data_IF_881591221876
#
_entry.id   IF_881591221876
#
_cell.length_a   1.000
_cell.length_b   1.000
_cell.length_c   1.000
_cell.angle_alpha   90.00
_cell.angle_beta   90.00
_cell.angle_gamma   90.00
#
_symmetry.space_group_name_H-M   'P 1'
#
loop_
_entity.id
_entity.type
_entity.pdbx_description
1 polymer ?
#
# COMPACT_ATOMS: atom_id res chain seq x y z
N UNK A 1 3.04 -3.04 20.62
CA UNK A 1 2.54 -2.03 19.28
C UNK A 1 1.17 -1.72 19.62
N UNK A 2 1.56 -0.17 18.85
CA UNK A 2 0.60 0.46 19.04
C UNK A 2 -0.73 0.54 17.77
N UNK A 3 -2.26 0.44 18.10
CA UNK A 3 -3.36 -0.26 17.64
C UNK A 3 -3.15 0.16 16.05
N UNK A 4 -3.22 1.95 15.98
CA UNK A 4 -2.56 1.39 14.21
C UNK A 4 -1.63 1.26 13.29
N UNK A 5 -0.26 0.84 14.10
CA UNK A 5 0.40 -0.13 13.44
C UNK A 5 0.09 -1.33 13.62
N UNK A 6 -0.77 -2.02 14.26
CA UNK A 6 -1.66 -3.73 14.28
C UNK A 6 -2.41 -3.51 12.77
N UNK A 7 -3.54 -2.59 13.03
CA UNK A 7 -4.66 -2.32 12.02
C UNK A 7 -3.82 -2.22 10.90
N UNK A 8 -2.87 -1.32 10.23
CA UNK A 8 -1.87 -1.20 9.38
C UNK A 8 -1.10 -2.44 8.90
N UNK A 9 -0.46 -3.41 10.17
CA UNK A 9 -0.17 -4.53 9.69
C UNK A 9 -0.92 -5.57 9.24
N UNK A 10 -2.26 -5.79 9.40
CA UNK A 10 -3.09 -6.57 9.18
C UNK A 10 -3.73 -6.21 7.51
N UNK A 11 -3.69 -5.08 7.05
CA UNK A 11 -3.98 -4.71 5.79
C UNK A 11 -3.02 -4.92 4.75
N UNK A 12 -1.54 -4.63 5.29
CA UNK A 12 -0.49 -5.20 5.06
C UNK A 12 -0.57 -6.86 4.43
N UNK A 13 -0.92 -7.69 5.56
CA UNK A 13 -1.28 -8.98 5.14
C UNK A 13 -2.34 -9.46 4.84
N UNK A 14 -3.41 -8.82 4.40
CA UNK A 14 -4.34 -8.64 3.65
C UNK A 14 -3.86 -8.74 2.13
N UNK A 15 -3.14 -7.16 1.59
CA UNK A 15 -2.79 -7.36 0.27
C UNK A 15 -1.69 -8.31 0.21
N UNK A 16 -1.07 -9.03 0.76
CA UNK A 16 -0.07 -9.77 0.46
C UNK A 16 -0.77 -11.43 0.16
N UNK A 17 -2.11 -11.61 0.87
CA UNK A 17 -2.79 -12.96 0.94
C UNK A 17 -3.45 -13.76 0.08
N UNK A 18 -3.09 -14.56 -0.46
CA UNK A 18 -3.64 -15.51 -1.33
C UNK A 18 -4.25 -16.70 -1.04
N UNK A 19 -5.24 -16.49 -2.00
CA UNK A 19 -5.97 -17.94 -1.43
C UNK A 19 -6.01 -18.94 -2.84
N UNK A 20 -5.60 -19.89 -2.48
CA UNK A 20 -5.81 -21.27 -2.97
C UNK A 20 -7.36 -21.38 -3.89
N UNK A 21 -6.88 -21.46 -5.16
CA UNK A 21 -8.35 -21.70 -6.48
C UNK A 21 -9.04 -22.83 -6.10
N UNK A 22 -8.00 -23.93 -5.70
CA UNK A 22 -8.48 -25.68 -5.35
C UNK A 22 -9.39 -25.46 -4.10
N UNK A 23 -8.24 -25.35 -3.01
CA UNK A 23 -8.75 -26.15 -1.74
C UNK A 23 -9.41 -24.59 -0.62
N UNK A 24 -9.49 -23.50 -1.28
CA UNK A 24 -10.03 -22.55 -0.90
C UNK A 24 -9.14 -21.79 0.68
N UNK A 25 -7.82 -22.53 0.88
CA UNK A 25 -6.53 -21.82 1.61
C UNK A 25 -6.08 -20.56 1.75
N UNK A 26 -6.07 -20.10 2.85
CA UNK A 26 -5.04 -18.89 2.56
C UNK A 26 -3.46 -19.22 3.16
N UNK A 27 -2.21 -18.57 2.04
CA UNK A 27 -1.45 -18.32 2.12
C UNK A 27 -0.87 -17.49 1.40
N UNK A 28 0.60 -17.41 1.67
CA UNK A 28 1.47 -16.33 1.60
C UNK A 28 3.11 -16.47 0.35
N UNK A 29 2.67 -18.10 0.27
CA UNK A 29 3.97 -18.39 -0.67
C UNK A 29 3.11 -18.68 -2.31
N UNK A 30 3.96 -19.41 -3.15
CA UNK A 30 3.93 -19.60 -4.74
C UNK A 30 3.12 -20.48 -4.70
N UNK A 31 3.26 -21.62 -3.84
CA UNK A 31 2.43 -22.57 -4.05
C UNK A 31 1.50 -22.76 -3.04
N UNK A 32 0.43 -23.17 -2.94
CA UNK A 32 -0.30 -23.92 -1.89
C UNK A 32 0.24 -24.87 -1.21
N UNK A 33 0.61 -24.87 0.45
CA UNK A 33 1.53 -25.83 0.75
C UNK A 33 -0.14 -27.12 1.34
N UNK A 34 -1.05 -26.60 0.99
CA UNK A 34 -1.67 -27.52 1.30
C UNK A 34 -2.14 -28.76 0.40
N UNK A 35 -2.56 -28.07 -1.46
CA UNK A 35 -2.83 -28.91 -1.80
C UNK A 35 -2.09 -28.90 -3.51
N UNK A 36 -0.98 -28.22 -3.22
CA UNK A 36 0.30 -27.64 -4.18
C UNK A 36 -0.46 -27.36 -5.08
N UNK A 37 -1.34 -26.35 -5.20
CA UNK A 37 -1.86 -25.74 -6.80
C UNK A 37 -1.11 -24.39 -6.84
N UNK A 38 -0.55 -24.19 -7.77
CA UNK A 38 -0.06 -23.29 -8.14
C UNK A 38 -0.61 -21.34 -8.94
N UNK A 39 -1.86 -21.87 -8.92
CA UNK A 39 -2.58 -20.96 -9.76
C UNK A 39 -3.47 -20.11 -8.22
N UNK A 40 -3.20 -19.25 -7.50
CA UNK A 40 -3.40 -18.45 -6.52
C UNK A 40 -4.64 -17.14 -7.08
N UNK A 41 -5.49 -17.31 -5.83
CA UNK A 41 -6.12 -15.68 -6.39
C UNK A 41 -5.97 -14.52 -4.98
N UNK A 42 -5.52 -13.45 -5.37
CA UNK A 42 -5.18 -12.55 -4.17
C UNK A 42 -7.00 -12.80 -3.39
N UNK A 43 -6.67 -12.22 -2.07
CA UNK A 43 -7.46 -12.32 -0.70
C UNK A 43 -8.88 -11.10 -1.13
N UNK A 44 -10.17 -11.33 -1.96
CA UNK A 44 -10.63 -10.00 -2.31
C UNK A 44 -11.43 -9.47 -1.03
N UNK A 45 -12.14 -8.31 -1.05
CA UNK A 45 -12.57 -7.19 -0.40
C UNK A 45 -13.40 -8.15 0.49
N UNK A 46 -14.43 -9.01 -0.18
CA UNK A 46 -15.44 -9.50 0.64
C UNK A 46 -15.68 -10.92 1.42
N UNK A 47 -14.31 -11.49 0.80
CA UNK A 47 -14.25 -12.43 2.01
C UNK A 47 -12.83 -12.08 3.53
N UNK A 48 -12.61 -11.01 2.60
CA UNK A 48 -11.78 -10.35 3.96
C UNK A 48 -12.33 -9.97 4.89
N UNK A 49 -13.90 -9.33 4.73
CA UNK A 49 -15.21 -8.90 5.42
C UNK A 49 -15.59 -10.17 6.53
N UNK A 50 -15.41 -11.50 5.93
CA UNK A 50 -15.93 -12.61 6.51
C UNK A 50 -15.17 -12.85 7.21
N UNK A 51 -13.72 -13.24 7.26
CA UNK A 51 -12.89 -13.76 8.55
C UNK A 51 -12.55 -12.68 9.44
N UNK A 52 -12.79 -11.23 8.78
CA UNK A 52 -12.98 -10.31 10.47
C UNK A 52 -14.09 -10.57 11.12
N UNK A 53 -15.62 -10.59 10.56
CA UNK A 53 -16.35 -11.37 11.34
C UNK A 53 -16.36 -12.59 11.85
N UNK A 54 -15.90 -13.76 11.02
CA UNK A 54 -15.51 -14.81 11.69
C UNK A 54 -14.68 -14.64 13.15
N UNK A 55 -13.27 -13.75 13.12
CA UNK A 55 -12.90 -13.79 14.22
C UNK A 55 -13.36 -13.09 15.39
N UNK A 56 -13.91 -12.02 15.10
CA UNK A 56 -14.24 -10.82 15.74
C UNK A 56 -15.48 -10.14 16.14
N UNK A 57 -16.45 -10.39 15.06
CA UNK A 57 -17.76 -10.11 15.23
C UNK A 57 -17.78 -9.31 13.98
N UNK A 58 -17.18 -8.26 13.61
CA UNK A 58 -16.82 -7.03 12.93
C UNK A 58 -16.67 -7.24 11.77
N UNK A 59 -17.10 -6.08 10.73
CA UNK A 59 -16.60 -6.19 9.29
C UNK A 59 -15.23 -5.17 8.94
N UNK A 60 -15.23 -4.50 9.66
CA UNK A 60 -13.78 -3.64 9.48
C UNK A 60 -12.95 -3.27 10.86
N UNK A 61 -11.52 -3.42 10.47
CA UNK A 61 -10.51 -3.36 11.35
C UNK A 61 -10.62 -2.02 12.29
N UNK A 62 -11.41 -0.83 11.93
CA UNK A 62 -11.58 -0.07 13.10
C UNK A 62 -12.67 -0.34 13.80
N UNK A 63 -13.15 -1.33 13.80
CA UNK A 63 -14.29 -1.84 14.80
C UNK A 63 -14.68 -2.44 15.80
N UNK A 64 -13.09 -3.32 15.24
CA UNK A 64 -12.63 -4.15 16.26
C UNK A 64 -11.57 -4.24 17.25
N UNK A 65 -12.08 -4.34 18.56
CA UNK A 65 -11.22 -4.43 19.57
C UNK A 65 -10.02 -4.97 19.55
N UNK A 66 -9.10 -4.24 20.40
CA UNK A 66 -7.32 -4.37 20.30
C UNK A 66 -6.95 -5.97 20.36
N UNK A 67 -7.73 -6.49 21.85
CA UNK A 67 -7.70 -8.21 21.27
C UNK A 67 -8.21 -9.08 20.17
N UNK A 68 -9.03 -8.45 19.67
CA UNK A 68 -9.72 -8.99 18.13
C UNK A 68 -8.75 -8.86 16.92
N UNK A 69 -8.02 -7.79 16.96
CA UNK A 69 -7.16 -7.22 16.14
C UNK A 69 -5.86 -8.32 16.46
N UNK A 70 -5.52 -8.51 17.53
CA UNK A 70 -4.82 -9.66 17.66
C UNK A 70 -4.41 -10.68 17.25
N UNK A 71 -5.81 -11.19 17.34
CA UNK A 71 -6.26 -12.33 16.91
C UNK A 71 -6.46 -12.52 15.00
N UNK A 72 -7.06 -11.90 15.12
CA UNK A 72 -6.77 -11.33 13.69
C UNK A 72 -5.03 -11.62 12.72
N UNK A 73 -4.09 -10.91 13.45
CA UNK A 73 -3.31 -10.90 13.17
C UNK A 73 -2.62 -12.07 13.45
N UNK A 74 -2.91 -12.94 14.55
CA UNK A 74 -2.59 -14.31 14.62
C UNK A 74 -2.75 -15.20 13.87
N UNK A 75 -3.96 -15.18 12.90
CA UNK A 75 -4.68 -16.25 11.75
C UNK A 75 -3.80 -15.76 10.14
N UNK A 76 -3.31 -14.44 10.52
CA UNK A 76 -2.64 -14.23 9.09
C UNK A 76 -0.97 -15.01 9.44
N UNK A 77 -0.86 -14.87 11.01
CA UNK A 77 1.02 -15.14 10.90
C UNK A 77 0.68 -16.62 11.00
N UNK A 78 0.06 -17.61 11.55
CA UNK A 78 -0.75 -19.10 10.97
C UNK A 78 -0.70 -19.64 9.84
N UNK A 79 -1.63 -18.69 8.68
CA UNK A 79 -1.44 -18.85 7.36
C UNK A 79 0.19 -18.63 6.90
N UNK A 80 1.21 -18.02 7.58
CA UNK A 80 2.33 -18.01 6.91
C UNK A 80 3.06 -16.52 6.76
N UNK A 81 2.11 -15.48 7.12
CA UNK A 81 2.47 -14.20 6.69
C UNK A 81 4.02 -13.99 7.70
N UNK A 82 4.27 -13.89 8.62
CA UNK A 82 5.18 -13.52 9.32
C UNK A 82 6.61 -14.65 9.31
N UNK A 83 6.39 -15.44 8.19
CA UNK A 83 6.91 -16.31 7.66
C UNK A 83 7.60 -15.98 6.48
N UNK A 84 6.36 -15.74 5.74
CA UNK A 84 6.63 -15.21 4.31
C UNK A 84 7.50 -13.95 4.41
N UNK A 85 7.34 -12.70 5.12
CA UNK A 85 7.26 -11.40 5.53
C UNK A 85 8.46 -11.54 6.61
N UNK A 86 9.28 -11.53 7.20
CA UNK A 86 9.63 -11.34 8.21
C UNK A 86 10.41 -10.55 8.73
N UNK A 87 10.22 -9.35 7.75
CA UNK A 87 11.01 -8.10 7.97
C UNK A 87 10.03 -7.08 7.47
N UNK A 88 8.66 -7.22 7.38
CA UNK A 88 7.70 -6.35 7.35
C UNK A 88 7.32 -5.54 8.61
N UNK A 89 8.04 -4.18 8.54
CA UNK A 89 7.15 -3.02 9.69
C UNK A 89 6.33 -2.42 8.77
N UNK A 90 4.84 -1.79 9.15
CA UNK A 90 4.39 -0.54 8.41
C UNK A 90 5.01 0.30 8.36
N UNK A 91 5.87 1.01 8.63
CA UNK A 91 6.72 2.20 8.17
C UNK A 91 8.07 2.00 7.17
N UNK A 92 8.68 0.40 7.29
CA UNK A 92 9.36 0.53 6.04
C UNK A 92 8.24 0.41 4.73
N UNK A 93 7.51 -0.91 4.88
CA UNK A 93 6.42 -0.81 3.65
C UNK A 93 5.74 0.85 3.50
N UNK A 94 5.76 1.93 3.85
CA UNK A 94 5.19 2.91 3.74
C UNK A 94 6.21 3.93 3.53
N UNK A 95 7.60 3.69 3.72
CA UNK A 95 8.38 4.14 2.81
C UNK A 95 8.91 3.47 1.74
N UNK A 96 9.07 2.50 1.31
CA UNK A 96 9.07 1.85 -0.14
C UNK A 96 7.78 2.50 -0.95
N UNK A 97 6.26 2.58 -0.47
CA UNK A 97 5.57 2.86 -1.28
C UNK A 97 5.60 4.13 -1.79
N UNK A 98 6.56 5.47 -0.94
CA UNK A 98 6.86 6.92 -0.93
C UNK A 98 8.04 6.51 -1.69
N UNK A 99 8.95 6.09 -2.16
CA UNK A 99 9.97 5.55 -3.03
C UNK A 99 9.23 5.39 -4.41
N UNK A 100 8.54 4.56 -4.52
CA UNK A 100 8.08 4.34 -6.19
C UNK A 100 6.71 5.78 -6.37
N UNK A 101 6.37 6.37 -5.23
CA UNK A 101 6.02 7.35 -6.00
C UNK A 101 6.74 8.78 -5.89
N UNK A 102 7.45 8.65 -5.42
CA UNK A 102 9.23 9.51 -5.93
C UNK A 102 9.46 8.78 -7.09
N UNK A 103 9.35 8.05 -7.70
CA UNK A 103 10.23 7.48 -9.00
C UNK A 103 9.37 7.46 -10.41
N UNK A 104 8.02 7.68 -9.24
CA UNK A 104 7.45 7.91 -10.60
C UNK A 104 7.19 9.14 -11.28
N UNK A 105 7.31 10.23 -9.97
CA UNK A 105 7.75 11.64 -10.26
C UNK A 105 8.74 11.84 -11.49
N UNK A 106 10.07 11.10 -10.90
CA UNK A 106 11.12 11.53 -11.90
C UNK A 106 11.17 11.07 -12.79
N UNK A 107 10.28 9.90 -13.26
CA UNK A 107 9.85 9.30 -14.94
C UNK A 107 9.05 10.34 -15.01
N UNK A 108 8.21 10.61 -14.98
CA UNK A 108 6.80 11.39 -15.55
C UNK A 108 6.77 13.30 -16.04
N UNK A 109 7.60 13.71 -14.90
CA UNK A 109 7.93 15.28 -14.80
C UNK A 109 9.14 15.62 -15.79
N UNK A 110 10.15 15.45 -16.12
CA UNK A 110 10.94 15.34 -16.99
C UNK A 110 9.72 15.40 -18.85
N UNK A 111 9.23 14.15 -18.88
CA UNK A 111 8.17 14.35 -20.08
C UNK A 111 7.27 15.74 -20.21
N UNK A 112 6.41 16.16 -19.05
CA UNK A 112 5.75 16.82 -18.97
C UNK A 112 6.31 17.90 -18.83
N UNK A 113 7.19 18.22 -17.85
CA UNK A 113 8.08 19.55 -17.87
C UNK A 113 8.86 20.13 -18.37
N UNK A 114 9.91 19.11 -19.18
CA UNK A 114 10.91 19.29 -20.00
C UNK A 114 12.30 19.26 -18.74
N UNK A 115 13.34 19.84 -19.59
CA UNK A 115 14.37 19.25 -19.01
C UNK A 115 14.89 19.90 -17.11
N UNK A 116 14.30 21.15 -17.56
CA UNK A 116 14.01 21.96 -16.30
C UNK A 116 13.13 21.26 -15.26
N UNK A 117 12.65 20.01 -15.90
CA UNK A 117 11.31 19.88 -14.42
C UNK A 117 11.92 19.59 -12.83
N UNK A 118 13.12 19.27 -12.66
CA UNK A 118 13.91 19.40 -11.20
C UNK A 118 13.31 20.90 -10.48
N UNK A 119 13.63 21.55 -11.42
CA UNK A 119 13.56 23.43 -10.62
C UNK A 119 12.22 23.69 -10.56
N UNK A 120 11.41 23.21 -11.52
CA UNK A 120 9.79 23.50 -11.28
C UNK A 120 9.03 22.60 -10.17
N UNK A 121 9.52 21.72 -9.77
CA UNK A 121 9.02 20.69 -8.86
C UNK A 121 9.23 21.05 -7.65
N UNK A 122 10.61 21.44 -7.47
CA UNK A 122 10.89 22.08 -6.18
C UNK A 122 10.59 23.10 -6.23
N UNK A 123 10.25 24.10 -6.98
CA UNK A 123 9.38 25.04 -7.10
C UNK A 123 8.00 25.51 -6.55
N UNK A 124 7.63 24.24 -7.08
CA UNK A 124 6.05 24.06 -6.90
C UNK A 124 6.30 23.35 -5.07
N UNK A 125 6.87 22.47 -4.86
CA UNK A 125 6.89 22.04 -3.23
C UNK A 125 7.37 23.19 -2.45
N UNK A 126 8.24 24.29 -2.59
CA UNK A 126 8.39 25.39 -1.77
C UNK A 126 7.17 26.08 -1.64
N UNK A 127 6.70 26.51 -2.59
CA UNK A 127 5.89 27.38 -2.61
C UNK A 127 4.16 26.81 -2.44
N UNK A 128 4.20 25.64 -2.29
CA UNK A 128 2.32 25.31 -1.97
C UNK A 128 2.66 23.98 -0.64
N UNK A 129 4.04 23.48 -0.51
CA UNK A 129 3.82 21.84 0.34
C UNK A 129 4.75 22.69 1.60
N UNK A 130 5.80 23.67 1.29
CA UNK A 130 6.41 24.55 1.87
C UNK A 130 6.91 23.69 2.78
N UNK A 131 8.12 22.77 2.07
CA UNK A 131 9.37 21.64 1.75
C UNK A 131 10.35 21.95 1.35
N UNK A 132 11.49 21.95 1.28
CA UNK A 132 12.59 22.13 0.77
C UNK A 132 13.30 20.99 -0.56
N UNK A 133 12.81 19.56 0.25
CA UNK A 133 13.62 18.38 -1.22
C UNK A 133 11.75 17.49 -1.41
N UNK A 134 11.70 17.13 -2.28
CA UNK A 134 10.49 16.35 -2.80
C UNK A 134 10.89 14.24 -1.63
N UNK A 135 11.92 13.92 -0.92
CA UNK A 135 11.88 13.40 -0.30
C UNK A 135 11.61 13.41 1.14
N UNK A 136 11.19 14.68 1.09
CA UNK A 136 10.79 15.50 2.56
C UNK A 136 9.11 15.22 2.87
N UNK A 137 8.89 15.02 1.05
CA UNK A 137 7.21 14.75 1.10
C UNK A 137 6.76 13.69 1.91
N UNK A 138 5.55 13.60 2.47
CA UNK A 138 4.78 12.44 3.03
C UNK A 138 3.15 12.09 1.66
N UNK A 139 2.98 10.99 1.92
CA UNK A 139 2.13 10.23 0.76
C UNK A 139 0.94 10.96 -0.09
N UNK A 140 0.70 12.11 0.68
CA UNK A 140 -0.76 12.70 0.72
C UNK A 140 -0.14 14.19 -0.14
N UNK A 141 1.03 14.67 -0.20
CA UNK A 141 1.55 15.77 -0.15
C UNK A 141 2.48 15.54 -1.72
N UNK A 142 2.89 14.35 -2.04
CA UNK A 142 3.39 13.82 -3.17
C UNK A 142 2.26 13.61 -4.33
N UNK A 143 1.21 12.92 -3.73
CA UNK A 143 0.02 12.85 -4.78
C UNK A 143 -0.45 14.27 -4.96
N UNK A 144 -0.24 15.55 -4.07
CA UNK A 144 -0.41 17.17 -4.74
C UNK A 144 0.51 17.29 -5.89
N UNK A 145 1.61 16.98 -6.07
CA UNK A 145 2.85 17.13 -6.55
C UNK A 145 2.35 16.50 -7.63
N UNK A 146 1.87 15.35 -7.88
CA UNK A 146 1.47 14.16 -9.09
C UNK A 146 0.06 14.67 -9.89
N UNK A 147 -0.81 15.24 -9.12
CA UNK A 147 -2.24 15.85 -9.40
C UNK A 147 -1.59 17.11 -10.52
N UNK A 148 -0.67 18.15 -9.58
CA UNK A 148 -0.13 19.27 -10.44
C UNK A 148 0.60 19.11 -11.53
N UNK A 149 1.62 17.70 -11.53
CA UNK A 149 1.94 17.70 -13.45
C UNK A 149 0.75 17.02 -14.02
N UNK A 150 0.10 16.79 -13.73
CA UNK A 150 -1.15 16.04 -14.62
C UNK A 150 -2.07 17.35 -14.98
N UNK A 151 -2.06 18.32 -14.13
CA UNK A 151 -2.80 19.66 -14.80
C UNK A 151 -2.16 20.31 -15.56
N UNK A 152 -0.84 20.29 -15.14
CA UNK A 152 0.44 20.79 -16.19
C UNK A 152 -0.03 20.40 -17.60
N UNK A 153 0.43 19.15 -17.76
CA UNK A 153 -0.03 18.40 -19.12
C UNK A 153 -0.94 18.75 -19.72
N UNK A 154 -2.24 18.54 -18.96
CA UNK A 154 -3.75 19.37 -20.04
C UNK A 154 -3.16 20.46 -20.47
N UNK A 155 -3.06 21.10 -19.92
CA UNK A 155 -3.15 22.87 -20.19
C UNK A 155 -1.97 22.95 -21.36
N UNK A 156 -0.72 22.35 -21.45
CA UNK A 156 0.31 21.79 -22.47
C UNK A 156 -0.58 21.27 -23.81
N UNK A 157 -1.54 20.23 -23.67
CA UNK A 157 -1.94 19.98 -24.81
C UNK A 157 -3.39 20.32 -25.40
N UNK A 158 -4.46 21.16 -24.70
CA UNK A 158 -5.13 22.14 -24.74
C UNK A 158 -4.89 23.17 -25.23
N UNK A 159 -3.38 23.81 -25.72
CA UNK A 159 -3.03 25.07 -26.23
C UNK A 159 -2.52 24.38 -27.44
N UNK A 160 -2.25 23.24 -27.93
CA UNK A 160 -2.69 22.97 -29.58
C UNK A 160 -3.52 22.88 -30.10
#
# INVERSE_FOLDING_TARGET
MSRSALIARIHIAKAKALVCSNCGRLFFGTVCPGCGASVPKQLDQWRYQEILKAIGGEGSCTDLEDADLEKVMEFFDQAGFSKAHPYISPKREMEIERHKVIRYIQIRAPVVLGSDWERRVLGFIKAKIHKQKLEWCDADELRKVIGWINRTYKYQQGRR
#
